data_IF_881300453073
#
_entry.id   IF_881300453073
#
_cell.length_a   1.000
_cell.length_b   1.000
_cell.length_c   1.000
_cell.angle_alpha   90.00
_cell.angle_beta   90.00
_cell.angle_gamma   90.00
#
_symmetry.space_group_name_H-M   'P 1'
#
loop_
_entity.id
_entity.type
_entity.pdbx_description
1 polymer ?
#
# COMPACT_ATOMS: atom_id res chain seq x y z
N UNK A 1 11.95 75.78 -11.68
CA UNK A 1 13.17 75.45 -11.89
C UNK A 1 14.06 74.80 -11.03
N UNK A 2 14.14 73.99 -11.08
CA UNK A 2 15.15 72.96 -10.03
C UNK A 2 15.16 71.53 -10.23
N UNK A 3 16.21 70.96 -11.12
CA UNK A 3 16.16 69.54 -10.80
C UNK A 3 17.04 68.51 -9.87
N UNK A 4 15.53 67.35 -9.03
CA UNK A 4 16.65 66.45 -8.33
C UNK A 4 16.75 65.63 -9.37
N UNK A 5 18.04 65.26 -9.83
CA UNK A 5 18.76 64.00 -10.28
C UNK A 5 18.21 62.95 -9.57
N UNK A 6 17.77 61.81 -10.39
CA UNK A 6 17.53 60.00 -9.61
C UNK A 6 19.11 59.64 -10.13
N UNK A 7 19.78 59.10 -9.09
CA UNK A 7 21.25 58.41 -9.57
C UNK A 7 20.58 56.87 -8.90
N UNK A 8 20.20 56.27 -10.06
CA UNK A 8 20.01 55.05 -10.12
C UNK A 8 21.81 54.04 -9.88
N UNK A 9 22.07 53.59 -9.01
CA UNK A 9 23.05 52.55 -8.59
C UNK A 9 22.93 50.98 -9.67
N UNK A 10 23.56 51.25 -10.65
CA UNK A 10 23.44 49.64 -11.39
C UNK A 10 24.76 49.05 -10.52
N UNK A 11 24.25 47.78 -9.94
CA UNK A 11 25.17 47.20 -9.41
C UNK A 11 25.01 45.75 -10.29
N UNK A 12 26.08 45.62 -11.07
CA UNK A 12 25.98 44.72 -12.46
C UNK A 12 26.22 43.62 -11.62
N UNK A 13 25.21 42.69 -11.93
CA UNK A 13 25.54 41.09 -11.95
C UNK A 13 27.24 40.57 -12.30
N UNK A 14 27.91 40.32 -10.92
CA UNK A 14 29.15 39.26 -11.44
C UNK A 14 28.99 37.88 -10.56
N UNK A 15 28.75 36.91 -11.49
CA UNK A 15 28.56 35.45 -11.33
C UNK A 15 30.09 35.11 -11.23
N UNK A 16 30.45 35.07 -10.12
CA UNK A 16 31.53 33.93 -10.05
C UNK A 16 31.85 33.49 -8.25
N UNK A 17 30.32 33.36 -7.71
CA UNK A 17 30.65 32.41 -6.18
C UNK A 17 30.37 30.92 -6.14
N UNK A 18 30.78 30.34 -7.57
CA UNK A 18 30.40 28.78 -7.29
C UNK A 18 32.12 27.80 -7.17
N UNK A 19 32.29 28.07 -5.97
CA UNK A 19 33.22 26.71 -5.41
C UNK A 19 33.71 26.72 -3.99
N UNK A 20 32.97 27.18 -3.30
CA UNK A 20 33.65 27.44 -1.58
C UNK A 20 32.18 26.03 -0.98
N UNK A 21 32.29 24.86 -0.95
CA UNK A 21 32.25 23.79 -0.34
C UNK A 21 33.16 22.68 0.06
N UNK A 22 33.86 22.93 1.01
CA UNK A 22 35.55 22.29 1.08
C UNK A 22 34.73 20.68 1.11
N UNK A 23 35.15 20.27 0.05
CA UNK A 23 34.94 18.65 -0.43
C UNK A 23 35.50 17.76 0.90
N UNK A 24 34.55 17.44 1.33
CA UNK A 24 34.89 16.33 2.73
C UNK A 24 35.18 15.24 1.87
N UNK A 25 36.52 14.69 1.43
CA UNK A 25 37.53 13.86 0.98
C UNK A 25 37.92 12.50 2.23
N UNK A 26 37.39 11.98 2.32
CA UNK A 26 38.03 10.41 3.67
C UNK A 26 38.80 10.25 3.18
N UNK A 27 40.14 10.54 2.53
CA UNK A 27 41.21 9.99 1.74
C UNK A 27 42.48 10.14 2.31
N UNK A 28 42.89 8.81 3.15
CA UNK A 28 44.48 8.82 3.71
C UNK A 28 45.22 8.61 2.66
N UNK A 29 46.44 8.85 2.52
CA UNK A 29 47.05 9.21 1.06
C UNK A 29 48.44 8.31 1.58
N UNK A 30 48.62 7.29 1.27
CA UNK A 30 49.96 6.64 1.17
C UNK A 30 50.71 6.05 0.15
N UNK A 31 51.63 6.90 -0.52
CA UNK A 31 52.35 6.16 -1.39
C UNK A 31 53.26 4.95 -0.75
N UNK A 32 53.61 3.92 -2.17
CA UNK A 32 53.89 3.72 -3.27
C UNK A 32 53.59 1.86 -3.80
N UNK A 33 53.12 1.76 -4.94
CA UNK A 33 53.46 0.78 -5.94
C UNK A 33 53.12 -1.01 -5.42
N UNK A 34 52.66 -1.91 -5.31
CA UNK A 34 52.75 -3.42 -6.63
C UNK A 34 51.85 -3.37 -6.91
N UNK A 35 51.82 -3.79 -8.00
CA UNK A 35 50.73 -4.91 -8.75
C UNK A 35 49.32 -4.81 -8.61
N UNK A 36 48.61 -5.01 -9.89
CA UNK A 36 47.13 -5.30 -10.14
C UNK A 36 46.85 -6.85 -9.67
N UNK A 37 45.68 -6.98 -9.37
CA UNK A 37 44.66 -8.19 -9.69
C UNK A 37 43.52 -7.96 -8.88
N UNK A 38 42.12 -8.13 -9.39
CA UNK A 38 40.85 -7.79 -8.89
C UNK A 38 40.48 -8.71 -7.29
N UNK A 39 40.30 -7.48 -6.44
CA UNK A 39 39.54 -8.24 -5.18
C UNK A 39 38.31 -7.77 -5.36
N UNK A 40 37.41 -9.16 -5.12
CA UNK A 40 36.19 -8.89 -5.24
C UNK A 40 35.87 -8.91 -3.43
N UNK A 41 34.76 -7.66 -3.19
CA UNK A 41 34.41 -7.37 -1.89
C UNK A 41 33.22 -8.00 -1.55
N UNK A 42 33.35 -9.25 -0.58
CA UNK A 42 32.53 -10.31 -0.36
C UNK A 42 32.29 -8.89 1.22
N UNK A 43 30.50 -8.75 1.41
CA UNK A 43 30.71 -8.06 2.76
C UNK A 43 30.63 -9.00 4.22
N UNK A 44 31.61 -8.27 5.30
CA UNK A 44 31.77 -8.66 6.20
C UNK A 44 30.76 -9.06 7.18
N UNK A 45 30.56 -10.43 7.72
CA UNK A 45 29.72 -10.59 8.80
C UNK A 45 29.96 -9.82 10.30
N UNK A 46 28.86 -9.22 10.41
CA UNK A 46 28.29 -8.47 11.86
C UNK A 46 28.74 -9.47 13.32
N UNK A 47 29.72 -9.13 14.05
CA UNK A 47 29.68 -10.34 15.39
C UNK A 47 29.36 -9.42 16.39
N UNK A 48 28.04 -9.96 17.05
CA UNK A 48 27.80 -9.70 18.56
C UNK A 48 28.55 -10.63 19.72
N UNK A 49 28.59 -9.70 20.65
CA UNK A 49 29.77 -10.11 21.41
C UNK A 49 28.10 -10.69 22.59
N UNK A 50 29.06 -12.14 23.20
CA UNK A 50 27.88 -13.17 23.53
C UNK A 50 27.35 -12.51 25.20
N UNK A 51 25.94 -12.82 25.32
CA UNK A 51 25.70 -12.58 26.60
C UNK A 51 25.93 -13.79 27.71
N UNK A 52 26.30 -12.87 28.56
CA UNK A 52 26.91 -14.12 29.65
C UNK A 52 25.56 -14.99 30.66
N UNK A 53 25.83 -16.27 30.86
CA UNK A 53 24.47 -17.05 31.56
C UNK A 53 24.99 -17.29 33.00
N UNK A 54 23.94 -16.34 33.60
CA UNK A 54 23.66 -16.85 35.57
C UNK A 54 23.07 -17.45 35.77
N UNK A 55 23.48 -18.27 36.44
CA UNK A 55 22.90 -19.95 37.25
C UNK A 55 22.09 -19.16 37.97
N UNK A 56 20.88 -20.40 38.01
CA UNK A 56 20.15 -19.93 39.37
C UNK A 56 20.41 -20.67 40.65
N UNK A 57 19.62 -19.76 41.72
CA UNK A 57 19.42 -20.87 43.10
C UNK A 57 18.22 -19.74 43.39
N UNK A 58 17.08 -21.06 44.04
CA UNK A 58 16.04 -20.72 45.06
C UNK A 58 16.01 -21.71 45.90
N UNK A 59 14.85 -21.17 47.12
CA UNK A 59 13.76 -21.78 47.20
C UNK A 59 12.54 -20.78 47.74
N UNK A 60 11.30 -20.64 46.89
CA UNK A 60 10.14 -21.29 47.75
C UNK A 60 9.11 -20.34 48.32
N UNK A 61 7.95 -20.31 48.24
CA UNK A 61 7.19 -21.05 47.96
C UNK A 61 5.75 -20.91 47.71
N UNK A 62 4.90 -21.07 47.03
CA UNK A 62 3.43 -21.13 47.37
C UNK A 62 2.55 -20.63 46.16
N UNK A 63 1.96 -21.65 45.62
CA UNK A 63 0.39 -22.08 45.37
C UNK A 63 -0.51 -21.05 44.09
N UNK A 64 -0.64 -21.11 43.24
CA UNK A 64 -2.02 -21.65 42.60
C UNK A 64 -2.35 -21.38 41.03
N UNK A 65 -2.34 -22.31 40.58
CA UNK A 65 -2.87 -22.58 39.17
C UNK A 65 -4.43 -22.91 39.53
N UNK A 66 -4.76 -22.04 37.87
CA UNK A 66 -6.06 -22.32 37.24
C UNK A 66 -6.35 -22.34 35.62
N UNK A 67 -6.35 -23.12 35.18
CA UNK A 67 -6.35 -23.43 33.52
C UNK A 67 -7.54 -23.62 33.18
N UNK A 68 -8.32 -23.01 31.88
CA UNK A 68 -9.76 -23.48 31.08
C UNK A 68 -9.76 -24.17 30.19
N UNK A 69 -9.80 -25.54 30.34
CA UNK A 69 -10.41 -26.10 28.95
C UNK A 69 -11.57 -25.97 29.09
N UNK A 70 -12.23 -25.32 27.83
CA UNK A 70 -13.89 -26.20 27.30
C UNK A 70 -13.86 -27.58 26.62
N UNK A 71 -14.82 -27.95 26.93
CA UNK A 71 -14.99 -29.69 26.47
C UNK A 71 -16.30 -30.06 25.69
N UNK A 72 -15.98 -31.17 24.61
CA UNK A 72 -16.81 -31.75 24.25
C UNK A 72 -17.63 -32.03 24.98
N UNK A 73 -19.04 -32.60 24.80
CA UNK A 73 -20.00 -33.31 25.34
C UNK A 73 -21.54 -33.60 24.44
N UNK A 74 -21.41 -34.85 24.00
CA UNK A 74 -22.87 -36.13 23.31
C UNK A 74 -22.66 -36.65 24.59
N UNK A 75 -23.54 -38.16 24.08
CA UNK A 75 -25.14 -37.76 23.75
C UNK A 75 -26.33 -38.28 25.10
N UNK A 76 -27.35 -38.38 24.71
CA UNK A 76 -28.50 -39.62 25.09
C UNK A 76 -29.74 -39.22 25.03
N UNK A 77 -30.95 -39.72 24.93
CA UNK A 77 -31.77 -40.96 24.77
C UNK A 77 -33.13 -40.95 24.07
N UNK A 78 -33.59 -41.95 23.20
CA UNK A 78 -34.79 -42.19 22.85
C UNK A 78 -36.24 -42.21 23.68
N UNK A 79 -36.87 -42.17 23.11
CA UNK A 79 -38.57 -42.31 23.73
C UNK A 79 -39.77 -42.38 22.92
N UNK A 80 -40.32 -43.15 22.76
CA UNK A 80 -42.05 -43.17 21.80
C UNK A 80 -43.20 -42.79 22.32
N UNK A 81 -43.72 -41.99 21.49
CA UNK A 81 -45.73 -42.48 21.46
C UNK A 81 -46.50 -42.07 20.51
N UNK A 82 -47.40 -42.32 20.24
CA UNK A 82 -48.70 -42.07 19.22
C UNK A 82 -49.86 -41.88 19.75
N UNK A 83 -50.56 -40.84 18.89
CA UNK A 83 -51.77 -41.05 18.64
C UNK A 83 -52.94 -39.69 18.56
N UNK A 84 -53.43 -39.16 17.30
CA UNK A 84 -54.63 -39.08 17.05
C UNK A 84 -55.26 -37.55 17.89
N UNK A 85 -56.00 -36.72 17.03
CA UNK A 85 -57.22 -36.33 16.23
C UNK A 85 -57.49 -35.87 15.37
N UNK A 86 -57.96 -36.49 14.12
CA UNK A 86 -58.93 -36.14 12.99
C UNK A 86 -58.95 -34.63 12.44
N UNK A 87 -59.04 -34.61 10.94
CA UNK A 87 -59.77 -34.11 9.95
C UNK A 87 -59.73 -32.93 9.81
N UNK A 88 -58.75 -32.17 8.41
CA UNK A 88 -59.65 -32.14 7.44
C UNK A 88 -58.99 -30.81 6.41
N UNK A 89 -58.89 -31.32 5.37
CA UNK A 89 -58.52 -30.62 3.94
C UNK A 89 -57.37 -29.73 3.67
N UNK A 90 -56.70 -29.58 2.43
CA UNK A 90 -56.01 -29.41 1.49
C UNK A 90 -54.78 -28.57 1.54
N UNK A 91 -53.43 -29.20 1.26
CA UNK A 91 -52.58 -29.03 0.27
C UNK A 91 -52.02 -27.47 0.44
N UNK A 92 -50.91 -26.98 0.41
CA UNK A 92 -50.12 -26.03 0.81
C UNK A 92 -48.53 -26.65 0.59
N UNK A 93 -47.75 -27.72 0.48
CA UNK A 93 -46.35 -27.62 0.49
C UNK A 93 -45.36 -26.18 -0.37
N UNK A 94 -45.28 -25.06 0.59
CA UNK A 94 -44.48 -23.86 -0.07
C UNK A 94 -43.17 -24.32 0.36
N UNK A 95 -42.96 -25.34 -1.01
CA UNK A 95 -41.37 -25.67 -1.06
C UNK A 95 -40.61 -24.74 -1.09
N UNK A 96 -39.36 -23.88 -0.37
CA UNK A 96 -38.49 -23.20 -0.28
C UNK A 96 -37.77 -23.35 -1.39
N UNK A 97 -37.54 -22.26 -2.65
CA UNK A 97 -36.81 -22.20 -3.62
C UNK A 97 -35.56 -23.03 -3.41
N UNK A 98 -34.63 -22.81 -2.26
CA UNK A 98 -33.44 -23.09 -1.72
C UNK A 98 -33.48 -24.78 -1.65
N UNK A 99 -34.92 -25.29 -1.30
CA UNK A 99 -34.86 -26.45 -0.90
C UNK A 99 -34.77 -27.53 -2.71
N UNK A 100 -35.26 -27.11 -3.03
CA UNK A 100 -35.37 -27.24 -4.77
C UNK A 100 -33.88 -27.09 -5.65
N UNK A 101 -33.68 -26.61 -5.08
CA UNK A 101 -31.93 -25.99 -5.76
C UNK A 101 -31.36 -26.95 -5.47
N UNK A 102 -30.91 -27.53 -3.91
CA UNK A 102 -30.47 -28.54 -3.40
C UNK A 102 -30.56 -29.74 -3.91
N UNK A 103 -32.14 -29.96 -3.95
CA UNK A 103 -32.54 -31.34 -4.98
C UNK A 103 -31.92 -30.99 -6.51
N UNK A 104 -32.10 -30.22 -6.63
CA UNK A 104 -31.18 -29.99 -8.06
C UNK A 104 -29.59 -30.50 -8.50
N UNK A 105 -29.24 -29.88 -7.60
CA UNK A 105 -27.48 -30.41 -7.05
C UNK A 105 -26.93 -31.79 -7.16
N UNK A 106 -28.10 -32.65 -6.11
CA UNK A 106 -28.40 -33.44 -5.92
C UNK A 106 -28.50 -34.60 -6.97
N UNK A 107 -29.62 -34.39 -7.78
CA UNK A 107 -29.49 -35.13 -8.84
C UNK A 107 -28.42 -34.70 -9.96
N UNK A 108 -27.95 -33.75 -10.01
CA UNK A 108 -26.84 -33.44 -10.69
C UNK A 108 -25.55 -34.29 -10.49
N UNK A 109 -24.77 -34.27 -9.00
CA UNK A 109 -24.32 -35.18 -8.79
C UNK A 109 -24.25 -36.86 -9.04
N UNK A 110 -25.31 -37.40 -8.88
CA UNK A 110 -26.01 -38.68 -9.31
C UNK A 110 -25.41 -38.96 -11.52
N UNK A 111 -25.37 -37.72 -11.72
CA UNK A 111 -24.83 -37.99 -13.24
C UNK A 111 -23.90 -38.44 -13.96
N UNK A 112 -22.47 -38.50 -13.19
CA UNK A 112 -21.05 -37.88 -13.31
C UNK A 112 -20.57 -39.45 -13.15
N UNK A 113 -19.90 -40.04 -14.11
CA UNK A 113 -19.09 -41.41 -14.30
C UNK A 113 -17.91 -40.72 -13.78
N UNK A 114 -17.72 -39.73 -13.19
CA UNK A 114 -16.70 -39.22 -12.40
C UNK A 114 -16.29 -38.76 -11.07
N UNK A 115 -16.02 -38.90 -9.78
CA UNK A 115 -15.90 -38.20 -8.71
C UNK A 115 -15.60 -36.57 -9.43
N UNK A 116 -14.24 -36.26 -9.96
CA UNK A 116 -13.77 -35.30 -10.25
C UNK A 116 -14.33 -34.07 -10.95
N UNK A 117 -15.03 -34.53 -11.95
CA UNK A 117 -15.90 -33.79 -12.72
C UNK A 117 -17.32 -33.25 -12.49
N UNK A 118 -18.08 -34.44 -11.47
CA UNK A 118 -19.37 -34.34 -10.95
C UNK A 118 -18.67 -32.43 -9.80
N UNK A 119 -18.13 -32.58 -9.00
CA UNK A 119 -17.35 -31.37 -8.47
C UNK A 119 -17.29 -30.25 -9.06
N UNK A 120 -17.02 -30.21 -10.12
CA UNK A 120 -16.40 -28.69 -10.95
C UNK A 120 -17.71 -28.79 -11.06
N UNK A 121 -18.73 -29.01 -11.62
CA UNK A 121 -20.05 -29.13 -12.46
C UNK A 121 -21.12 -28.27 -11.31
N UNK A 122 -21.17 -29.42 -9.94
CA UNK A 122 -21.39 -28.53 -8.66
C UNK A 122 -21.00 -27.50 -8.04
N UNK A 123 -19.91 -27.16 -8.15
CA UNK A 123 -19.47 -25.39 -8.00
C UNK A 123 -19.60 -24.23 -8.82
N UNK A 124 -19.68 -24.90 -10.10
CA UNK A 124 -20.19 -24.07 -11.12
C UNK A 124 -21.73 -23.60 -11.13
N UNK A 125 -22.68 -24.59 -10.76
CA UNK A 125 -23.69 -23.84 -10.63
C UNK A 125 -24.08 -23.59 -9.41
N UNK A 126 -23.46 -24.23 -8.42
CA UNK A 126 -23.65 -23.18 -6.81
C UNK A 126 -23.03 -21.35 -6.83
N UNK A 127 -21.92 -21.33 -7.50
CA UNK A 127 -21.51 -19.79 -8.02
C UNK A 127 -22.61 -19.34 -8.89
N UNK A 128 -23.35 -19.79 -9.86
CA UNK A 128 -24.18 -19.52 -10.63
C UNK A 128 -25.26 -18.73 -10.08
N UNK A 129 -25.55 -19.83 -9.02
CA UNK A 129 -26.80 -19.08 -8.12
C UNK A 129 -26.31 -17.87 -7.24
N UNK A 130 -25.60 -17.84 -6.28
CA UNK A 130 -25.05 -17.06 -5.26
C UNK A 130 -24.66 -15.79 -6.13
N UNK A 131 -24.45 -15.65 -7.62
CA UNK A 131 -24.36 -14.77 -8.21
C UNK A 131 -25.91 -14.19 -8.83
N UNK A 132 -27.28 -15.05 -9.12
CA UNK A 132 -28.35 -15.06 -9.44
C UNK A 132 -28.93 -13.99 -8.60
N UNK A 133 -30.21 -13.15 -9.35
CA UNK A 133 -31.11 -11.80 -8.42
C UNK A 133 -31.84 -12.89 -7.39
N UNK A 134 -31.74 -12.11 -6.41
CA UNK A 134 -32.41 -13.00 -5.16
C UNK A 134 -34.10 -12.84 -5.64
N UNK A 135 -34.20 -11.34 -6.17
CA UNK A 135 -35.51 -11.71 -6.44
C UNK A 135 -36.45 -12.80 -7.45
N UNK A 136 -35.49 -13.12 -8.45
CA UNK A 136 -35.70 -14.56 -9.56
C UNK A 136 -35.40 -15.52 -8.77
N UNK A 137 -34.46 -15.89 -8.04
CA UNK A 137 -34.36 -16.58 -6.95
C UNK A 137 -35.95 -17.61 -6.38
N UNK A 138 -36.00 -16.17 -5.71
CA UNK A 138 -37.80 -16.64 -5.25
C UNK A 138 -38.79 -16.52 -6.12
N UNK A 139 -38.54 -16.40 -7.38
CA UNK A 139 -39.73 -16.60 -8.23
C UNK A 139 -40.34 -17.97 -8.36
N UNK A 140 -41.52 -17.66 -9.06
CA UNK A 140 -42.09 -19.22 -9.00
C UNK A 140 -41.48 -19.20 -10.75
N UNK A 141 -40.89 -18.53 -11.51
CA UNK A 141 -40.08 -19.18 -12.70
C UNK A 141 -39.16 -19.82 -12.55
N UNK A 142 -38.32 -19.09 -11.55
CA UNK A 142 -36.78 -20.11 -11.09
C UNK A 142 -37.46 -21.85 -10.50
N UNK A 143 -38.83 -21.74 -10.10
CA UNK A 143 -39.19 -23.06 -9.06
C UNK A 143 -39.79 -24.09 -10.41
N UNK A 144 -40.35 -23.60 -11.38
CA UNK A 144 -40.86 -24.44 -12.43
C UNK A 144 -39.56 -24.70 -13.47
N UNK A 145 -38.32 -23.93 -13.30
CA UNK A 145 -37.14 -24.34 -14.28
C UNK A 145 -36.65 -25.56 -13.50
N UNK A 146 -36.44 -25.32 -11.88
CA UNK A 146 -35.50 -26.27 -11.52
C UNK A 146 -36.28 -27.63 -11.34
N UNK A 147 -37.96 -27.54 -11.36
CA UNK A 147 -38.63 -28.70 -11.15
C UNK A 147 -38.63 -29.57 -12.91
N UNK A 148 -38.91 -28.43 -13.88
CA UNK A 148 -38.74 -29.49 -15.39
C UNK A 148 -37.32 -29.79 -15.37
N UNK A 149 -36.00 -29.15 -14.97
CA UNK A 149 -34.37 -29.85 -14.98
C UNK A 149 -34.39 -30.80 -14.02
N UNK A 150 -34.91 -31.14 -13.27
CA UNK A 150 -34.89 -31.95 -12.24
C UNK A 150 -35.62 -33.61 -12.73
N UNK A 151 -36.93 -33.74 -13.48
CA UNK A 151 -37.84 -33.90 -14.13
C UNK A 151 -36.65 -34.36 -15.34
N UNK A 152 -36.17 -33.90 -16.21
CA UNK A 152 -35.58 -33.90 -17.63
C UNK A 152 -34.24 -34.49 -17.07
N UNK A 153 -33.69 -34.48 -15.83
CA UNK A 153 -32.54 -35.62 -15.60
C UNK A 153 -33.08 -37.14 -15.01
N UNK A 154 -34.36 -36.68 -14.39
CA UNK A 154 -34.86 -37.86 -13.97
C UNK A 154 -35.26 -39.15 -14.89
N UNK A 155 -36.16 -38.37 -16.11
CA UNK A 155 -36.82 -39.07 -16.90
C UNK A 155 -36.03 -39.15 -17.83
N UNK A 156 -35.27 -40.12 -18.37
CA UNK A 156 -34.49 -40.02 -19.51
C UNK A 156 -34.94 -39.55 -21.03
N UNK A 157 -35.24 -38.65 -21.16
CA UNK A 157 -36.13 -37.91 -22.09
C UNK A 157 -34.70 -37.44 -22.78
N UNK A 158 -34.53 -37.24 -24.59
CA UNK A 158 -33.07 -37.85 -24.87
C UNK A 158 -32.62 -36.72 -25.05
N UNK A 159 -32.38 -35.64 -24.05
CA UNK A 159 -31.61 -34.29 -23.94
C UNK A 159 -30.66 -35.15 -22.90
N UNK A 160 -29.18 -34.74 -23.70
CA UNK A 160 -28.26 -34.97 -22.64
C UNK A 160 -28.09 -34.65 -21.13
N UNK A 161 -27.39 -35.11 -20.00
CA UNK A 161 -27.99 -34.48 -18.76
C UNK A 161 -27.01 -33.18 -18.53
N UNK A 162 -26.33 -33.08 -19.45
CA UNK A 162 -25.21 -31.65 -19.49
C UNK A 162 -25.86 -30.44 -20.17
N UNK A 163 -26.91 -30.84 -21.03
CA UNK A 163 -27.35 -29.38 -21.52
C UNK A 163 -28.21 -29.04 -20.54
N UNK A 164 -29.08 -29.73 -19.96
CA UNK A 164 -29.99 -29.96 -19.07
C UNK A 164 -29.30 -28.49 -17.65
N UNK A 165 -27.84 -29.42 -17.21
CA UNK A 165 -27.18 -28.33 -16.11
C UNK A 165 -26.72 -26.84 -16.79
N UNK A 166 -26.31 -26.94 -18.30
CA UNK A 166 -26.26 -26.03 -18.67
C UNK A 166 -27.28 -24.72 -19.52
N UNK A 167 -28.53 -24.85 -19.57
CA UNK A 167 -29.75 -24.50 -19.75
C UNK A 167 -29.63 -23.73 -18.21
N UNK A 168 -29.84 -24.23 -17.26
CA UNK A 168 -29.70 -23.70 -15.52
C UNK A 168 -28.94 -22.83 -15.50
N UNK A 169 -28.23 -22.86 -15.89
CA UNK A 169 -26.76 -22.21 -15.49
C UNK A 169 -26.78 -21.21 -16.23
N UNK A 170 -27.26 -21.42 -17.51
CA UNK A 170 -27.12 -19.36 -18.63
C UNK A 170 -28.70 -19.01 -18.45
N UNK A 171 -29.51 -19.68 -17.62
CA UNK A 171 -30.68 -18.83 -17.35
C UNK A 171 -30.67 -18.56 -15.87
N UNK A 172 -29.69 -18.49 -14.88
CA UNK A 172 -28.91 -18.22 -13.45
C UNK A 172 -27.68 -16.83 -14.18
N UNK A 173 -27.38 -17.25 -15.25
CA UNK A 173 -26.41 -15.91 -15.46
C UNK A 173 -27.41 -15.06 -16.54
N UNK A 174 -28.17 -15.51 -17.09
CA UNK A 174 -29.05 -14.31 -17.85
C UNK A 174 -29.44 -13.25 -16.85
N UNK A 175 -30.56 -13.94 -15.69
CA UNK A 175 -30.96 -12.85 -14.61
C UNK A 175 -30.16 -13.08 -13.81
N UNK A 176 -28.66 -12.22 -13.65
CA UNK A 176 -27.70 -11.59 -12.76
C UNK A 176 -28.68 -10.40 -12.74
N UNK A 177 -28.63 -10.10 -11.50
CA UNK A 177 -28.50 -8.60 -11.13
C UNK A 177 -27.89 -7.65 -12.20
N UNK A 178 -28.36 -6.88 -13.11
CA UNK A 178 -27.62 -6.13 -14.11
C UNK A 178 -27.57 -5.17 -13.39
N UNK A 179 -26.26 -4.53 -13.18
CA UNK A 179 -25.98 -3.02 -12.92
C UNK A 179 -25.91 -2.48 -14.14
N UNK A 180 -27.23 -1.69 -13.91
CA UNK A 180 -27.69 -0.75 -14.88
C UNK A 180 -26.95 0.05 -15.48
N UNK A 181 -26.50 -0.69 -16.66
CA UNK A 181 -25.45 0.14 -17.60
C UNK A 181 -26.32 0.85 -18.67
N UNK A 182 -26.44 2.44 -18.74
CA UNK A 182 -26.83 3.22 -19.58
C UNK A 182 -25.76 3.30 -20.86
N UNK A 183 -26.08 3.20 -21.70
CA UNK A 183 -25.07 3.33 -22.83
C UNK A 183 -25.51 4.97 -23.77
N UNK A 184 -24.30 5.87 -23.38
CA UNK A 184 -23.04 5.34 -24.65
C UNK A 184 -22.12 5.67 -24.14
N UNK A 185 -20.48 4.99 -23.75
CA UNK A 185 -19.62 4.80 -24.03
C UNK A 185 -18.38 5.93 -23.26
N UNK A 186 -17.96 5.89 -22.18
CA UNK A 186 -16.68 5.71 -21.56
C UNK A 186 -16.83 5.67 -20.02
N UNK A 187 -16.14 4.37 -19.78
CA UNK A 187 -15.98 3.59 -18.40
C UNK A 187 -15.92 4.35 -16.90
N UNK A 188 -16.61 3.38 -15.86
CA UNK A 188 -16.53 3.50 -14.50
C UNK A 188 -16.22 5.07 -14.00
N UNK A 189 -16.75 5.02 -12.60
CA UNK A 189 -17.01 4.08 -11.55
C UNK A 189 -17.76 5.16 -10.06
N UNK A 190 -18.88 4.39 -9.47
CA UNK A 190 -18.79 4.88 -8.20
C UNK A 190 -19.55 3.58 -7.68
N UNK A 191 -19.54 3.17 -6.36
CA UNK A 191 -18.55 2.94 -5.67
C UNK A 191 -18.48 1.86 -4.81
N UNK A 192 -17.94 1.59 -3.63
CA UNK A 192 -17.50 1.70 -2.39
C UNK A 192 -16.27 1.22 -2.14
N UNK A 193 -15.88 2.36 -0.92
CA UNK A 193 -14.60 2.52 -0.27
C UNK A 193 -13.10 2.97 -0.57
N UNK A 194 -13.70 4.39 -1.30
CA UNK A 194 -12.31 5.26 -1.29
C UNK A 194 -13.15 6.77 -1.53
N UNK A 195 -13.10 6.96 -0.33
CA UNK A 195 -12.96 8.15 -0.05
C UNK A 195 -12.01 9.19 -0.23
N UNK A 196 -10.96 9.05 0.05
CA UNK A 196 -9.62 10.10 -0.71
C UNK A 196 -9.18 9.39 -1.96
N UNK A 197 -8.95 8.56 -2.49
CA UNK A 197 -7.95 8.11 -4.10
C UNK A 197 -9.26 8.71 -5.15
N UNK A 198 -10.28 8.97 -4.74
CA UNK A 198 -11.17 9.36 -6.19
C UNK A 198 -10.99 10.82 -6.31
N UNK A 199 -10.90 11.51 -5.77
CA UNK A 199 -10.12 13.34 -5.72
C UNK A 199 -8.88 13.05 -6.07
N UNK A 200 -7.81 12.34 -5.98
CA UNK A 200 -6.79 12.73 -6.34
C UNK A 200 -6.69 11.73 -7.90
N UNK A 201 -7.35 10.87 -8.32
CA UNK A 201 -7.85 10.44 -9.32
C UNK A 201 -8.09 11.29 -11.11
N UNK A 202 -9.49 11.77 -10.43
CA UNK A 202 -9.64 13.42 -11.17
C UNK A 202 -8.84 14.62 -11.31
N UNK A 203 -8.08 14.96 -10.47
CA UNK A 203 -7.21 15.74 -9.90
C UNK A 203 -5.82 15.61 -10.77
N UNK A 204 -5.62 14.56 -11.24
CA UNK A 204 -4.23 14.51 -12.00
C UNK A 204 -4.80 14.05 -13.60
N UNK A 205 -6.11 13.48 -13.89
CA UNK A 205 -6.27 13.61 -15.04
C UNK A 205 -6.65 14.76 -15.89
N UNK A 206 -7.04 16.04 -14.71
CA UNK A 206 -7.32 17.16 -15.06
C UNK A 206 -5.72 18.48 -15.43
N UNK A 207 -5.01 17.56 -14.27
CA UNK A 207 -3.38 17.97 -14.66
C UNK A 207 -2.78 17.58 -16.19
N UNK A 208 -2.94 16.48 -16.58
CA UNK A 208 -2.65 15.82 -17.84
C UNK A 208 -3.29 16.70 -18.86
N UNK A 209 -4.69 16.51 -18.89
CA UNK A 209 -5.69 17.87 -19.99
C UNK A 209 -4.22 18.72 -20.32
N UNK A 210 -4.31 19.80 -19.13
CA UNK A 210 -3.46 20.82 -19.31
C UNK A 210 -2.05 21.32 -20.12
N UNK A 211 -1.29 19.85 -20.29
CA UNK A 211 -0.53 19.38 -21.39
C UNK A 211 -0.92 19.90 -22.69
N UNK A 212 0.03 20.92 -22.87
CA UNK A 212 -0.06 21.51 -24.51
C UNK A 212 0.37 20.93 -25.14
N UNK A 213 1.49 20.22 -25.29
CA UNK A 213 2.14 19.29 -26.24
C UNK A 213 0.97 17.58 -26.33
N UNK A 214 0.49 17.31 -27.46
CA UNK A 214 -0.16 16.31 -27.41
C UNK A 214 0.53 14.97 -27.21
N UNK A 215 1.87 15.11 -27.75
CA UNK A 215 2.60 13.64 -27.54
C UNK A 215 3.03 13.48 -26.26
N UNK A 216 3.60 14.67 -25.29
CA UNK A 216 3.71 14.34 -23.68
C UNK A 216 2.30 14.23 -23.00
N UNK A 217 0.87 14.92 -24.02
CA UNK A 217 -0.28 14.41 -22.90
C UNK A 217 -0.45 12.62 -23.47
N UNK A 218 -0.42 12.28 -24.51
CA UNK A 218 -0.52 10.79 -24.59
C UNK A 218 0.63 9.71 -23.80
N UNK A 219 1.70 10.24 -23.90
CA UNK A 219 2.77 9.67 -22.92
C UNK A 219 2.25 9.80 -21.47
N UNK A 220 1.90 10.63 -20.71
CA UNK A 220 1.41 11.01 -19.51
C UNK A 220 0.14 10.09 -19.43
N UNK A 221 -0.81 9.71 -19.77
CA UNK A 221 -1.70 9.00 -20.02
C UNK A 221 -1.14 7.80 -19.54
N UNK A 222 -0.36 7.05 -20.51
CA UNK A 222 0.50 5.88 -20.45
C UNK A 222 1.27 5.62 -19.32
N UNK A 223 1.92 6.58 -18.71
CA UNK A 223 2.49 6.76 -17.76
C UNK A 223 1.41 6.27 -16.69
N UNK A 224 0.40 7.12 -16.49
CA UNK A 224 -0.67 7.12 -15.31
C UNK A 224 -1.21 5.81 -15.35
N UNK A 225 -2.07 5.37 -16.46
CA UNK A 225 -2.38 3.76 -16.62
C UNK A 225 -1.40 3.07 -16.03
N UNK A 226 0.13 3.24 -16.29
CA UNK A 226 0.96 2.09 -15.88
C UNK A 226 1.01 2.40 -14.10
N UNK A 227 1.24 3.35 -13.81
CA UNK A 227 0.71 3.99 -12.46
C UNK A 227 -0.46 3.13 -11.69
N UNK A 228 -1.20 3.36 -12.47
CA UNK A 228 -2.48 2.64 -11.30
C UNK A 228 -2.20 1.32 -11.74
N UNK A 229 -1.76 0.66 -12.49
CA UNK A 229 -1.81 -0.94 -12.42
C UNK A 229 -0.61 -1.36 -11.63
N UNK A 230 0.38 -0.65 -11.58
CA UNK A 230 1.54 -0.59 -10.51
C UNK A 230 0.87 -1.12 -8.85
N UNK A 231 0.22 0.53 -9.22
CA UNK A 231 -0.24 0.52 -7.63
C UNK A 231 -1.38 -0.59 -7.30
N UNK A 232 -2.34 -1.14 -8.41
CA UNK A 232 -3.04 -2.47 -7.36
C UNK A 232 -2.30 -4.03 -7.28
N UNK A 233 -0.90 -3.73 -8.00
CA UNK A 233 -0.17 -4.78 -7.78
C UNK A 233 0.45 -4.83 -6.99
N UNK A 234 0.99 -3.79 -6.14
CA UNK A 234 1.21 -3.27 -4.64
C UNK A 234 0.21 -3.97 -3.82
N UNK A 235 -0.67 -3.33 -3.71
CA UNK A 235 -1.73 -3.71 -2.69
C UNK A 235 -2.02 -5.01 -2.89
N UNK A 236 -2.25 -5.54 -3.36
CA UNK A 236 -2.47 -7.54 -3.80
C UNK A 236 -1.15 -8.03 -3.03
N UNK A 237 0.09 -7.22 -3.55
CA UNK A 237 1.00 -7.96 -2.71
C UNK A 237 1.25 -7.68 -1.45
N UNK A 238 1.10 -6.69 -1.30
CA UNK A 238 0.56 -6.16 0.79
C UNK A 238 -0.28 -6.93 1.21
N UNK A 239 -0.88 -7.36 0.88
CA UNK A 239 -2.09 -8.35 1.23
C UNK A 239 -2.25 -9.58 0.97
N UNK A 240 -0.93 -10.27 -0.05
CA UNK A 240 -0.77 -11.65 0.01
C UNK A 240 -0.18 -12.19 1.21
N UNK A 241 -0.77 -13.15 2.39
CA UNK A 241 -0.18 -13.61 2.98
C UNK A 241 1.09 -14.81 2.84
N UNK A 242 1.97 -15.17 2.73
CA UNK A 242 3.35 -15.45 3.02
C UNK A 242 3.54 -16.93 3.55
N UNK A 243 3.28 -17.99 2.71
CA UNK A 243 4.21 -18.91 4.11
C UNK A 243 5.96 -18.88 4.86
N UNK A 244 5.91 -19.60 5.54
CA UNK A 244 7.79 -19.21 5.80
C UNK A 244 8.60 -19.93 4.70
N UNK A 245 8.47 -21.08 4.05
CA UNK A 245 8.74 -21.40 2.52
C UNK A 245 9.27 -20.48 1.84
N UNK A 246 8.02 -19.54 1.56
CA UNK A 246 8.14 -18.53 0.60
C UNK A 246 8.69 -17.24 0.87
N UNK A 247 9.16 -17.10 2.27
CA UNK A 247 10.13 -15.96 2.47
C UNK A 247 11.38 -16.20 2.11
N UNK A 248 12.03 -17.46 2.02
CA UNK A 248 13.28 -17.65 1.93
C UNK A 248 13.80 -17.55 0.15
N UNK A 249 12.48 -17.43 -0.71
CA UNK A 249 12.42 -17.46 -1.85
C UNK A 249 13.30 -16.05 -2.50
N UNK A 250 13.94 -16.49 -3.76
CA UNK A 250 14.84 -14.79 -3.96
C UNK A 250 13.46 -14.20 -4.86
N UNK A 251 12.30 -14.71 -5.15
CA UNK A 251 11.42 -13.97 -5.81
C UNK A 251 10.09 -14.10 -4.91
N UNK A 252 10.17 -14.14 -3.41
CA UNK A 252 9.34 -13.98 -2.50
C UNK A 252 8.64 -12.13 -2.69
N UNK A 253 7.20 -12.46 -2.51
CA UNK A 253 6.51 -11.05 -2.66
C UNK A 253 6.75 -10.16 -1.50
N UNK A 254 7.89 -10.14 -1.02
CA UNK A 254 8.48 -9.20 -0.14
C UNK A 254 9.47 -8.14 -1.05
N UNK A 255 10.80 -9.20 -2.50
CA UNK A 255 11.25 -8.68 -2.89
C UNK A 255 10.73 -8.39 -4.11
N UNK A 256 9.79 -9.02 -4.46
CA UNK A 256 8.71 -8.33 -5.59
C UNK A 256 7.81 -6.66 -5.33
N UNK A 257 7.53 -6.58 -4.10
CA UNK A 257 7.09 -5.23 -3.44
C UNK A 257 8.03 -4.34 -3.53
N UNK A 258 9.56 -4.68 -3.63
CA UNK A 258 10.60 -3.32 -3.34
C UNK A 258 10.60 -3.45 -5.09
N UNK A 259 10.80 -4.26 -5.74
CA UNK A 259 10.93 -4.21 -7.55
C UNK A 259 9.82 -3.05 -8.02
N UNK A 260 8.71 -3.54 -6.90
CA UNK A 260 7.13 -3.04 -8.11
C UNK A 260 7.29 -1.22 -7.35
N UNK A 261 7.55 -1.19 -6.05
CA UNK A 261 7.73 0.17 -5.57
C UNK A 261 8.77 0.90 -5.97
N UNK A 262 9.69 0.37 -6.20
CA UNK A 262 10.98 1.47 -7.43
C UNK A 262 11.01 1.84 -8.55
N UNK A 263 10.02 0.51 -9.13
CA UNK A 263 9.63 1.10 -10.58
C UNK A 263 8.18 1.96 -10.26
N UNK A 264 7.17 1.96 -9.44
CA UNK A 264 6.05 2.68 -9.21
C UNK A 264 6.97 4.36 -9.37
N UNK A 265 7.94 4.51 -8.28
CA UNK A 265 8.42 5.81 -7.85
C UNK A 265 9.25 6.57 -9.09
N UNK A 266 9.84 5.51 -10.09
CA UNK A 266 10.30 6.08 -11.23
C UNK A 266 9.49 6.12 -12.72
N UNK A 267 7.98 5.74 -12.45
CA UNK A 267 7.01 5.82 -13.59
C UNK A 267 6.53 7.59 -12.56
N UNK A 268 6.66 7.10 -11.43
CA UNK A 268 6.07 8.77 -10.76
C UNK A 268 6.84 10.13 -11.00
N UNK A 269 8.23 10.29 -11.08
CA UNK A 269 9.22 11.04 -11.32
C UNK A 269 8.99 11.14 -12.51
N UNK A 270 8.83 10.41 -13.96
CA UNK A 270 8.65 10.27 -15.16
C UNK A 270 7.23 11.42 -15.53
N UNK A 271 5.91 11.26 -14.45
CA UNK A 271 5.04 11.75 -14.80
C UNK A 271 5.20 13.55 -14.47
N UNK A 272 5.39 13.56 -12.99
CA UNK A 272 5.90 14.84 -12.74
C UNK A 272 6.82 15.64 -13.63
N UNK A 273 7.96 14.90 -14.20
CA UNK A 273 8.77 15.53 -15.28
C UNK A 273 7.79 16.03 -16.85
N UNK A 274 6.50 14.64 -17.02
CA UNK A 274 5.78 15.10 -18.23
C UNK A 274 4.84 16.28 -17.66
N UNK A 275 4.23 17.04 -16.35
CA UNK A 275 3.85 17.84 -15.94
C UNK A 275 4.35 18.88 -15.40
N UNK A 276 5.85 18.99 -15.69
CA UNK A 276 6.86 20.17 -15.61
C UNK A 276 6.30 20.50 -13.43
N UNK A 277 5.55 19.34 -12.99
CA UNK A 277 5.89 19.63 -11.78
C UNK A 277 7.33 19.05 -10.64
N UNK A 278 7.15 19.26 -9.21
CA UNK A 278 8.19 18.61 -8.99
C UNK A 278 7.59 17.64 -8.27
N UNK A 279 8.77 16.33 -8.13
CA UNK A 279 8.72 15.06 -7.46
C UNK A 279 8.59 14.57 -6.08
N UNK A 280 8.77 15.63 -5.22
CA UNK A 280 8.32 15.34 -4.59
C UNK A 280 7.44 14.84 -3.37
N UNK A 281 6.48 14.50 -4.54
CA UNK A 281 4.90 14.46 -3.43
C UNK A 281 4.43 14.91 -2.90
N UNK A 282 4.78 16.26 -2.60
CA UNK A 282 4.24 17.37 -1.55
C UNK A 282 4.66 17.09 0.11
N UNK A 283 5.68 16.03 -0.13
CA UNK A 283 5.95 15.53 1.29
C UNK A 283 6.93 16.69 2.17
N UNK A 284 6.10 17.09 3.23
CA UNK A 284 6.78 18.37 4.43
C UNK A 284 8.29 17.84 4.33
N UNK A 285 8.80 16.94 4.71
CA UNK A 285 9.87 16.65 4.89
C UNK A 285 10.83 17.22 3.44
N UNK A 286 10.15 17.31 2.41
CA UNK A 286 11.16 17.63 1.21
C UNK A 286 11.33 19.07 0.85
N UNK A 287 10.62 19.85 2.03
CA UNK A 287 10.23 21.40 1.98
C UNK A 287 12.02 22.01 2.22
N UNK A 288 12.45 23.39 1.93
CA UNK A 288 13.25 24.05 2.25
C UNK A 288 13.21 24.14 3.56
N UNK A 289 13.93 24.05 4.68
CA UNK A 289 13.86 24.49 5.98
C UNK A 289 14.35 25.67 6.46
N UNK A 290 13.63 26.63 7.49
CA UNK A 290 14.22 27.94 7.11
C UNK A 290 14.58 27.73 8.79
N UNK A 291 15.44 28.37 9.35
CA UNK A 291 16.30 28.28 11.21
C UNK A 291 16.37 29.79 11.37
N UNK A 292 15.84 30.51 12.72
CA UNK A 292 15.69 31.34 13.42
C UNK A 292 16.26 30.91 14.81
N UNK A 293 16.54 29.62 15.37
CA UNK A 293 17.37 29.59 16.76
C UNK A 293 18.12 30.39 16.94
N UNK A 294 19.31 30.64 16.12
CA UNK A 294 20.78 31.16 16.85
C UNK A 294 20.27 32.78 16.82
N UNK A 295 20.70 33.64 17.78
CA UNK A 295 20.58 35.08 17.38
C UNK A 295 21.49 35.62 16.61
N UNK A 296 22.50 34.96 15.87
CA UNK A 296 23.07 35.73 14.75
C UNK A 296 22.54 34.79 13.50
N UNK A 297 21.69 35.76 12.62
CA UNK A 297 21.61 35.54 11.50
C UNK A 297 22.27 34.84 10.30
N UNK A 298 23.26 35.49 10.52
CA UNK A 298 24.97 34.95 9.42
C UNK A 298 24.73 33.68 9.50
N UNK A 299 24.77 32.46 10.85
CA UNK A 299 24.92 31.67 11.31
C UNK A 299 23.82 31.31 10.43
N UNK A 300 22.72 31.63 10.80
CA UNK A 300 21.43 30.21 10.38
C UNK A 300 20.83 30.73 9.53
N UNK A 301 21.62 31.44 8.33
CA UNK A 301 21.71 31.82 6.98
C UNK A 301 22.67 30.58 6.20
N UNK A 302 23.76 30.16 7.19
CA UNK A 302 24.88 29.52 6.24
C UNK A 302 24.48 28.07 6.93
N UNK A 303 23.98 27.64 8.28
CA UNK A 303 23.49 26.85 8.38
C UNK A 303 22.14 25.97 7.62
N UNK A 304 21.07 26.73 6.86
CA UNK A 304 20.42 26.59 6.43
C UNK A 304 20.83 26.35 4.32
N UNK A 305 21.49 27.17 4.44
CA UNK A 305 22.14 27.33 2.93
C UNK A 305 22.96 25.14 2.80
N UNK A 306 23.69 25.19 4.11
CA UNK A 306 24.44 23.64 4.01
C UNK A 306 22.88 22.99 4.47
N UNK A 307 22.20 22.46 5.21
CA UNK A 307 21.62 21.79 5.38
C UNK A 307 20.46 21.61 4.15
N UNK A 308 19.87 22.46 3.36
CA UNK A 308 19.14 22.40 1.97
C UNK A 308 19.74 21.93 1.07
N UNK A 309 20.74 22.37 1.00
CA UNK A 309 22.21 21.83 0.09
C UNK A 309 21.80 20.30 -0.40
N UNK A 310 22.56 19.84 0.67
CA UNK A 310 22.67 18.61 1.07
C UNK A 310 21.92 17.61 1.78
N UNK A 311 21.22 18.08 2.55
CA UNK A 311 20.16 17.45 3.12
C UNK A 311 20.96 16.02 4.01
N UNK A 312 21.56 16.46 4.41
CA UNK A 312 22.71 15.46 5.61
C UNK A 312 22.33 15.86 6.53
N UNK A 313 22.10 15.44 7.88
CA UNK A 313 22.14 15.90 9.19
C UNK A 313 23.29 16.50 9.89
N UNK A 314 23.45 17.32 10.11
CA UNK A 314 24.77 18.02 10.35
C UNK A 314 25.66 17.41 11.63
N UNK A 315 26.89 17.21 11.52
CA UNK A 315 27.38 16.71 12.66
C UNK A 315 28.32 17.92 13.81
N UNK A 316 28.74 18.16 14.94
CA UNK A 316 28.75 18.84 15.78
C UNK A 316 30.16 19.64 15.09
N UNK A 317 30.74 19.26 14.34
CA UNK A 317 32.34 19.64 13.50
C UNK A 317 31.51 20.34 12.77
N UNK A 318 30.83 20.01 11.68
CA UNK A 318 30.06 20.32 10.73
C UNK A 318 29.35 22.22 11.03
N UNK A 319 28.65 21.83 12.07
CA UNK A 319 28.04 23.16 12.36
C UNK A 319 29.62 24.14 13.61
N UNK A 320 30.28 23.56 13.51
CA UNK A 320 31.58 24.29 14.19
C UNK A 320 32.39 25.32 13.11
N UNK A 321 32.57 24.28 12.27
CA UNK A 321 32.89 24.58 10.52
C UNK A 321 32.33 25.87 10.21
N UNK A 322 30.78 25.81 10.09
CA UNK A 322 29.99 26.96 9.73
C UNK A 322 30.10 28.10 10.21
N UNK A 323 30.13 27.78 12.03
CA UNK A 323 30.43 29.32 12.64
C UNK A 323 31.56 29.92 12.88
N UNK A 324 32.84 28.90 12.26
CA UNK A 324 33.77 29.60 12.28
C UNK A 324 34.45 30.51 10.86
N UNK A 325 33.68 30.04 9.79
CA UNK A 325 33.36 30.58 8.91
C UNK A 325 32.75 32.03 8.66
N UNK A 326 31.84 31.82 9.51
CA UNK A 326 30.76 32.93 9.78
C UNK A 326 31.27 33.85 10.40
N UNK A 327 32.11 33.85 11.43
CA UNK A 327 33.29 34.31 12.25
C UNK A 327 34.45 35.24 11.47
N UNK A 328 34.63 34.14 10.68
CA UNK A 328 35.88 35.03 9.58
C UNK A 328 35.44 35.58 8.63
N UNK A 329 34.24 35.33 7.56
CA UNK A 329 33.97 36.26 6.42
C UNK A 329 33.53 37.28 7.06
N UNK A 330 32.06 37.71 8.21
CA UNK A 330 31.59 38.64 8.86
C UNK A 330 32.46 39.17 9.64
N UNK A 331 33.19 38.92 10.04
CA UNK A 331 34.22 39.67 11.10
C UNK A 331 33.84 40.06 12.51
N UNK A 332 33.25 38.76 12.94
CA UNK A 332 32.07 38.98 14.14
C UNK A 332 33.28 39.27 15.79
N UNK A 333 34.77 38.65 15.20
CA UNK A 333 35.90 38.72 16.33
C UNK A 333 35.57 37.64 17.60
N UNK A 334 34.66 36.43 17.48
CA UNK A 334 34.49 36.11 18.32
C UNK A 334 35.84 34.75 18.76
N UNK A 335 36.30 34.86 20.09
CA UNK A 335 37.09 33.88 20.73
C UNK A 335 36.59 32.30 20.68
N UNK A 336 38.04 31.60 20.58
CA UNK A 336 37.60 29.84 20.41
C UNK A 336 36.17 29.13 21.46
N UNK A 337 36.34 29.83 22.45
CA UNK A 337 35.48 29.16 23.62
C UNK A 337 34.16 30.07 22.80
N UNK A 338 34.15 31.24 22.54
CA UNK A 338 32.41 31.46 22.47
C UNK A 338 32.02 31.09 20.74
N UNK A 339 33.10 30.49 20.18
CA UNK A 339 32.75 29.70 18.69
C UNK A 339 32.10 28.20 19.16
N UNK A 340 32.38 27.90 19.98
CA UNK A 340 32.58 26.40 20.59
C UNK A 340 31.12 26.20 21.29
N UNK A 341 30.78 27.51 22.15
CA UNK A 341 29.29 27.44 22.96
C UNK A 341 28.18 28.26 21.76
N UNK A 342 28.38 28.75 20.99
CA UNK A 342 27.32 29.03 19.80
C UNK A 342 27.11 28.18 18.49
N UNK A 343 28.62 27.09 18.54
CA UNK A 343 27.99 26.07 17.44
C UNK A 343 27.14 25.35 18.65
N UNK A 344 27.69 24.57 19.76
CA UNK A 344 26.83 23.78 20.25
C UNK A 344 25.53 24.05 20.46
N UNK A 345 25.10 24.93 20.97
CA UNK A 345 24.04 26.09 21.32
C UNK A 345 22.96 25.22 19.79
N UNK A 346 23.68 26.05 18.61
CA UNK A 346 23.19 26.07 17.23
C UNK A 346 23.02 24.20 16.55
N UNK A 347 23.92 23.73 17.02
CA UNK A 347 23.51 22.83 17.06
C UNK A 347 22.63 21.45 17.67
N UNK A 348 22.80 21.93 18.90
CA UNK A 348 20.95 21.22 19.29
C UNK A 348 20.30 21.54 19.18
N UNK A 349 19.93 23.03 19.23
CA UNK A 349 18.73 23.58 18.84
C UNK A 349 18.19 23.25 16.98
N UNK A 350 18.99 22.98 16.64
CA UNK A 350 18.99 22.82 15.27
C UNK A 350 18.54 21.31 14.72
N UNK A 351 19.74 20.24 15.42
CA UNK A 351 19.43 18.59 15.15
C UNK A 351 18.00 18.46 16.02
N UNK A 352 17.31 18.90 17.13
CA UNK A 352 16.17 18.69 17.99
C UNK A 352 15.12 19.05 16.69
N UNK A 353 15.27 20.17 15.81
CA UNK A 353 14.49 20.60 15.38
C UNK A 353 14.06 19.50 14.00
N UNK A 354 15.39 19.32 13.24
CA UNK A 354 15.56 17.89 12.12
C UNK A 354 14.83 16.92 12.92
N UNK A 355 15.05 16.95 14.04
CA UNK A 355 14.41 15.21 14.37
C UNK A 355 13.31 15.08 14.90
N UNK A 356 12.22 16.48 15.19
CA UNK A 356 11.21 16.57 15.25
C UNK A 356 10.16 16.30 13.67
N UNK A 357 10.93 16.91 13.11
CA UNK A 357 10.19 17.34 11.44
C UNK A 357 10.58 15.72 10.77
N UNK A 358 11.41 15.38 11.10
CA UNK A 358 11.27 13.23 11.22
C UNK A 358 10.49 13.13 11.55
N UNK A 359 10.50 12.31 12.99
CA UNK A 359 9.54 12.24 13.89
C UNK A 359 8.15 12.58 12.99
N UNK A 360 7.64 13.41 12.59
CA UNK A 360 6.43 13.98 12.09
C UNK A 360 6.03 13.18 11.23
N UNK A 361 6.96 13.40 10.16
CA UNK A 361 6.81 12.76 8.86
C UNK A 361 6.62 11.19 8.85
N UNK A 362 7.80 10.87 10.13
CA UNK A 362 7.40 9.19 10.07
C UNK A 362 5.98 8.91 10.77
N UNK A 363 5.47 9.93 11.57
CA UNK A 363 4.04 9.96 12.27
C UNK A 363 3.04 9.91 10.71
N UNK A 364 3.09 10.99 9.72
CA UNK A 364 2.18 11.32 8.87
C UNK A 364 2.48 10.18 7.79
N UNK A 365 3.33 9.36 7.55
CA UNK A 365 3.51 8.01 6.66
C UNK A 365 2.78 6.67 7.68
N UNK A 366 2.91 6.44 8.70
CA UNK A 366 2.10 5.88 9.07
C UNK A 366 0.66 5.84 9.72
N UNK A 367 0.35 7.36 9.46
CA UNK A 367 -0.92 7.56 9.83
C UNK A 367 -1.43 7.11 8.50
N UNK A 368 -1.03 7.46 7.22
CA UNK A 368 -1.92 7.00 6.22
C UNK A 368 -2.08 6.26 5.90
N UNK A 369 -1.62 4.46 6.79
CA UNK A 369 -1.45 3.35 6.39
C UNK A 369 -2.76 2.92 7.31
N UNK A 370 -3.16 3.89 8.48
CA UNK A 370 -4.34 3.30 9.21
C UNK A 370 -5.17 4.13 8.98
N UNK A 371 -5.31 5.27 8.31
CA UNK A 371 -6.36 5.83 7.86
C UNK A 371 -6.95 5.45 6.39
N UNK A 372 -6.56 4.00 6.02
CA UNK A 372 -7.54 3.25 4.81
C UNK A 372 -7.86 2.20 5.69
N UNK A 373 -7.97 1.92 6.80
CA UNK A 373 -8.71 0.50 7.36
C UNK A 373 -10.17 1.03 7.96
N UNK A 374 -11.08 1.32 7.19
CA UNK A 374 -12.63 1.03 7.32
C UNK A 374 -12.90 0.33 8.07
N UNK A 375 -13.83 0.50 9.00
CA UNK A 375 -14.43 -0.08 10.22
C UNK A 375 -15.46 -1.20 9.12
#
# INVERSE_FOLDING_TARGET
MENTNSECINISSSDDENNWIPKISSTVSLNTNVKEQPICIVPKPETYPPQQKSTASKPGSSLKSTSYIIKRVQPVKQGDNVSKTTDSNKNYEQIDGIHLFLKFCDACKKLGTSSVNTEKISNKVKKAYGAANPVYIASDNFSKLLKTSIQNISSSSGTKPWHVVRSVVEELRSNKLKKKKYSNATDENLGEGTSKDQNNEEAIEDTIKKIQDPKKRRQARKVDSALRKLHKKIKQLEEEEMSLDEMEDEDSNYIKLDKYRSHYVKLYSKLCELQEKSADAERTYHRRISYLGSPYPEVNACLEKFYNKTREFPDFQDVKRLVQYVNSTKKMNWGPIKVHNIAEKTFKEFGEMLKRRRQFDDYDIMGSYLSNVDD
#
